data_IF_357315334090
#
_entry.id   IF_357315334090
#
_cell.length_a   1.000
_cell.length_b   1.000
_cell.length_c   1.000
_cell.angle_alpha   90.00
_cell.angle_beta   90.00
_cell.angle_gamma   90.00
#
_symmetry.space_group_name_H-M   'P 1'
#
loop_
_entity.id
_entity.type
_entity.pdbx_description
1 polymer ?
#
# COMPACT_ATOMS: atom_id res chain seq x y z
N UNK A 1 44.73 -49.14 41.46
CA UNK A 1 44.33 -49.47 39.65
C UNK A 1 42.75 -50.00 39.90
N UNK A 2 42.15 -49.30 38.60
CA UNK A 2 41.01 -49.93 38.40
C UNK A 2 39.66 -49.57 39.02
N UNK A 3 38.79 -48.45 38.87
CA UNK A 3 37.42 -48.35 37.83
C UNK A 3 36.39 -49.49 38.63
N UNK A 4 35.44 -48.39 38.94
CA UNK A 4 34.46 -48.05 38.16
C UNK A 4 33.24 -48.95 38.50
N UNK A 5 31.85 -48.52 38.46
CA UNK A 5 31.02 -47.74 38.29
C UNK A 5 29.30 -47.81 38.78
N UNK A 6 28.85 -46.94 39.23
CA UNK A 6 27.72 -46.53 40.21
C UNK A 6 26.42 -46.89 38.80
N UNK A 7 25.36 -47.60 39.39
CA UNK A 7 24.20 -47.71 38.57
C UNK A 7 23.61 -47.38 39.56
N UNK A 8 22.67 -46.08 39.72
CA UNK A 8 21.58 -45.58 40.62
C UNK A 8 20.52 -45.38 39.60
N UNK A 9 19.18 -46.75 39.56
CA UNK A 9 18.09 -45.95 39.02
C UNK A 9 17.58 -44.93 39.22
N UNK A 10 17.19 -43.71 38.27
CA UNK A 10 16.27 -43.01 39.10
C UNK A 10 15.66 -42.47 37.70
N UNK A 11 14.29 -42.88 38.11
CA UNK A 11 13.30 -42.21 37.93
C UNK A 11 12.40 -41.15 37.21
N UNK A 12 12.27 -40.36 36.14
CA UNK A 12 12.14 -39.92 35.30
C UNK A 12 10.64 -39.84 34.29
N UNK A 13 10.23 -38.51 35.01
CA UNK A 13 8.64 -38.43 34.44
C UNK A 13 8.35 -38.02 32.91
N UNK A 14 7.98 -38.97 32.13
CA UNK A 14 7.53 -38.74 30.31
C UNK A 14 6.55 -37.19 30.81
N UNK A 15 6.90 -35.81 31.27
CA UNK A 15 6.14 -34.67 31.03
C UNK A 15 5.93 -34.52 29.41
N UNK A 16 5.07 -34.79 28.64
CA UNK A 16 4.78 -34.55 27.01
C UNK A 16 4.11 -32.89 27.55
N UNK A 17 4.57 -32.26 27.50
CA UNK A 17 4.51 -30.92 27.18
C UNK A 17 4.16 -30.40 25.59
N UNK A 18 2.99 -30.91 25.74
CA UNK A 18 1.82 -30.09 24.62
C UNK A 18 2.17 -28.34 24.54
N UNK A 19 3.23 -28.16 24.19
CA UNK A 19 3.51 -26.64 23.57
C UNK A 19 2.46 -26.02 23.19
N UNK A 20 0.92 -26.00 23.35
CA UNK A 20 -0.02 -25.11 22.63
C UNK A 20 0.58 -24.10 22.06
N UNK A 21 0.89 -23.60 21.12
CA UNK A 21 1.34 -22.50 20.69
C UNK A 21 -0.49 -21.73 20.74
N UNK A 22 -0.21 -20.55 21.09
CA UNK A 22 -1.22 -19.81 20.59
C UNK A 22 -1.43 -19.86 19.57
N UNK A 23 -2.95 -20.19 18.59
CA UNK A 23 -2.81 -20.01 17.68
C UNK A 23 -3.38 -18.46 17.86
N UNK A 24 -2.44 -17.13 17.42
CA UNK A 24 -2.84 -16.03 17.33
C UNK A 24 -3.79 -16.08 16.16
N UNK A 25 -5.15 -15.46 16.63
CA UNK A 25 -6.09 -15.28 16.52
C UNK A 25 -6.04 -13.96 15.39
N UNK A 26 -5.74 -14.40 13.98
CA UNK A 26 -5.60 -13.98 12.94
C UNK A 26 -7.13 -13.42 12.82
N UNK A 27 -6.70 -11.62 12.74
CA UNK A 27 -8.08 -10.82 12.90
C UNK A 27 -8.27 -10.97 11.17
N UNK A 28 -9.30 -11.87 11.10
CA UNK A 28 -9.78 -11.85 9.71
C UNK A 28 -10.35 -10.95 9.22
N UNK A 29 -9.55 -9.47 8.96
CA UNK A 29 -10.23 -8.35 8.24
C UNK A 29 -10.35 -9.20 6.92
N UNK A 30 -11.69 -9.11 6.35
CA UNK A 30 -11.94 -9.61 5.56
C UNK A 30 -11.93 -8.63 4.10
N UNK A 31 -11.29 -8.97 3.39
CA UNK A 31 -10.53 -8.06 1.94
C UNK A 31 -11.89 -7.73 1.31
N UNK A 32 -11.74 -6.23 1.07
CA UNK A 32 -12.61 -5.63 -0.06
C UNK A 32 -13.09 -6.44 -1.21
N UNK A 33 -14.30 -6.12 -1.82
CA UNK A 33 -14.28 -6.68 -2.86
C UNK A 33 -13.74 -5.49 -4.04
N UNK A 34 -13.42 -4.59 -3.52
CA UNK A 34 -12.69 -3.28 -4.31
C UNK A 34 -11.28 -3.62 -4.22
N UNK A 35 -10.63 -4.20 -3.43
CA UNK A 35 -9.22 -4.63 -3.22
C UNK A 35 -8.70 -4.70 -4.71
N UNK A 36 -7.35 -4.15 -5.16
CA UNK A 36 -6.03 -4.06 -5.95
C UNK A 36 -5.83 -5.61 -5.71
N UNK A 37 -5.42 -6.46 -6.79
CA UNK A 37 -4.51 -7.64 -6.60
C UNK A 37 -3.56 -7.48 -7.13
N UNK A 38 -1.83 -7.78 -6.63
CA UNK A 38 -0.87 -7.94 -7.07
C UNK A 38 -0.01 -8.37 -6.57
N UNK A 39 1.83 -8.60 -7.08
CA UNK A 39 2.85 -9.38 -6.08
C UNK A 39 3.54 -8.19 -5.59
N UNK A 40 3.04 -7.82 -4.12
CA UNK A 40 3.87 -6.33 -3.74
C UNK A 40 4.87 -6.47 -3.21
N UNK A 41 5.31 -7.40 -3.09
CA UNK A 41 6.59 -7.89 -2.37
C UNK A 41 7.68 -8.85 -2.89
N UNK A 42 7.42 -8.76 -4.41
CA UNK A 42 8.09 -9.60 -5.34
C UNK A 42 8.24 -11.34 -4.87
N UNK A 43 7.45 -11.86 -4.11
CA UNK A 43 7.66 -13.59 -3.64
C UNK A 43 6.89 -14.63 -4.91
N UNK A 44 5.88 -13.90 -5.37
CA UNK A 44 5.33 -14.68 -6.31
C UNK A 44 4.43 -15.61 -5.60
N UNK A 45 3.53 -14.80 -4.46
CA UNK A 45 2.60 -14.92 -4.24
C UNK A 45 1.61 -14.18 -4.88
N UNK A 46 0.03 -13.55 -4.88
CA UNK A 46 -0.85 -12.64 -5.22
C UNK A 46 -1.34 -12.23 -3.64
N UNK A 47 -0.84 -10.84 -3.02
CA UNK A 47 -1.38 -10.27 -2.05
C UNK A 47 -2.67 -9.55 -2.80
N UNK A 48 -3.44 -8.97 -1.83
CA UNK A 48 -4.49 -7.96 -1.77
C UNK A 48 -4.05 -6.47 -1.69
N UNK A 49 -4.66 -5.36 -1.79
CA UNK A 49 -4.20 -4.03 -1.57
C UNK A 49 -5.60 -3.35 -1.22
N UNK A 50 -5.96 -2.58 -0.21
CA UNK A 50 -7.31 -1.63 -0.09
C UNK A 50 -6.88 -0.66 0.73
N UNK A 51 -7.54 1.02 0.44
CA UNK A 51 -7.51 2.14 1.38
C UNK A 51 -8.68 1.99 1.75
N UNK A 52 -8.65 2.39 3.40
CA UNK A 52 -9.29 2.80 4.07
C UNK A 52 -9.24 4.45 4.67
N UNK A 53 -10.07 4.93 4.78
CA UNK A 53 -10.06 6.80 5.50
C UNK A 53 -10.64 6.80 6.82
N UNK A 54 -9.93 7.69 7.87
CA UNK A 54 -10.51 7.62 8.51
C UNK A 54 -11.51 8.87 9.35
N UNK A 55 -12.49 9.11 8.07
CA UNK A 55 -13.70 10.00 7.91
C UNK A 55 -14.31 9.91 8.89
N UNK A 56 -15.32 10.49 9.67
CA UNK A 56 -16.70 10.23 10.79
C UNK A 56 -17.78 10.35 9.44
N UNK A 57 -18.76 8.98 9.93
CA UNK A 57 -20.16 8.98 9.43
C UNK A 57 -20.72 9.21 10.19
N UNK A 58 -22.31 9.83 10.12
CA UNK A 58 -22.54 10.20 8.58
C UNK A 58 -22.21 11.94 8.36
N UNK A 59 -22.00 11.72 6.88
CA UNK A 59 -22.06 13.04 6.19
C UNK A 59 -23.24 13.66 6.32
N UNK A 60 -24.11 14.17 7.31
CA UNK A 60 -25.33 15.07 7.41
C UNK A 60 -24.95 16.06 7.61
N UNK A 61 -25.25 17.26 7.02
CA UNK A 61 -25.63 18.64 7.85
C UNK A 61 -23.70 19.24 7.16
N UNK A 62 -23.46 20.39 7.50
CA UNK A 62 -22.49 21.41 7.68
C UNK A 62 -21.11 20.82 8.07
N UNK A 63 -21.34 19.45 8.50
CA UNK A 63 -19.72 19.28 9.38
C UNK A 63 -18.95 18.34 7.73
N UNK A 64 -18.84 18.96 6.69
CA UNK A 64 -17.85 17.96 5.69
C UNK A 64 -16.53 17.65 6.03
N UNK A 65 -16.10 18.31 6.86
CA UNK A 65 -14.62 18.12 7.08
C UNK A 65 -14.14 17.69 8.81
N UNK A 66 -14.93 16.95 9.20
CA UNK A 66 -14.74 16.10 10.31
C UNK A 66 -13.94 14.50 10.35
N UNK A 67 -12.47 14.57 10.38
CA UNK A 67 -11.67 13.40 10.42
C UNK A 67 -11.59 12.49 12.17
N UNK A 68 -11.54 11.35 12.50
CA UNK A 68 -11.50 11.00 13.53
C UNK A 68 -10.04 11.39 13.89
N UNK A 69 -9.98 12.01 15.27
CA UNK A 69 -8.69 12.87 15.41
C UNK A 69 -8.25 14.30 15.19
N UNK A 70 -9.04 14.79 13.83
CA UNK A 70 -8.56 16.08 13.43
C UNK A 70 -8.46 15.88 12.16
N UNK A 71 -7.08 14.92 11.82
CA UNK A 71 -5.81 14.97 11.07
C UNK A 71 -6.38 14.20 9.62
N UNK A 72 -7.23 14.23 8.50
CA UNK A 72 -7.39 13.41 7.49
C UNK A 72 -6.36 12.09 7.23
N UNK A 73 -6.82 11.09 7.20
CA UNK A 73 -5.69 10.10 6.27
C UNK A 73 -6.47 8.95 6.24
N UNK A 74 -5.45 8.25 4.91
CA UNK A 74 -5.85 6.78 4.48
C UNK A 74 -4.58 6.10 4.90
N UNK A 75 -4.79 4.76 5.05
CA UNK A 75 -4.43 3.69 5.43
C UNK A 75 -4.40 2.63 4.14
N UNK A 76 -3.49 2.56 3.03
CA UNK A 76 -3.73 1.20 2.03
C UNK A 76 -3.11 0.26 2.92
N UNK A 77 -3.69 -0.73 3.16
CA UNK A 77 -3.79 -2.34 3.69
C UNK A 77 -3.30 -3.25 2.85
N UNK A 78 -2.71 -4.41 3.53
CA UNK A 78 -2.24 -5.42 2.59
C UNK A 78 -2.98 -6.97 3.11
N UNK A 79 -3.31 -8.00 2.20
CA UNK A 79 -3.51 -8.91 3.03
C UNK A 79 -2.49 -9.68 3.51
N UNK A 80 -1.26 -9.47 2.71
CA UNK A 80 -0.07 -9.97 3.73
C UNK A 80 0.27 -9.37 4.43
N UNK A 81 0.59 -9.43 6.26
CA UNK A 81 0.52 -8.77 7.14
C UNK A 81 2.43 -8.52 7.24
N UNK A 82 3.31 -9.29 6.63
CA UNK A 82 4.39 -8.82 6.81
C UNK A 82 4.44 -7.25 5.74
N UNK A 83 3.77 -7.43 4.65
CA UNK A 83 3.83 -5.69 4.08
C UNK A 83 3.49 -4.78 4.81
N UNK A 84 4.10 -3.61 5.13
CA UNK A 84 3.84 -2.89 5.44
C UNK A 84 2.76 -1.68 4.94
N UNK A 85 1.83 -1.43 5.82
CA UNK A 85 0.71 -0.48 5.41
C UNK A 85 1.73 0.79 4.65
N UNK A 86 0.57 1.72 4.10
CA UNK A 86 0.79 2.85 3.65
C UNK A 86 0.11 3.59 4.74
N UNK A 87 0.86 4.84 4.76
CA UNK A 87 0.03 5.86 5.38
C UNK A 87 0.17 7.17 4.90
N UNK A 88 -1.17 7.67 4.30
CA UNK A 88 -1.33 9.13 3.46
C UNK A 88 -2.09 9.94 3.79
N UNK A 89 -1.36 10.97 4.39
CA UNK A 89 -1.98 12.43 4.70
C UNK A 89 -2.57 13.21 4.12
N UNK A 90 -3.48 13.70 4.69
CA UNK A 90 -4.38 14.54 3.67
C UNK A 90 -5.32 13.99 2.89
N UNK A 91 -6.26 12.73 3.17
CA UNK A 91 -6.82 11.76 2.21
C UNK A 91 -7.70 11.35 3.00
N UNK A 92 -9.05 10.97 2.65
CA UNK A 92 -10.25 10.58 2.41
C UNK A 92 -10.81 10.05 1.84
N UNK A 93 -10.14 9.46 0.79
CA UNK A 93 -10.09 8.01 0.47
C UNK A 93 -9.55 8.32 -1.25
N UNK A 94 -9.42 7.42 -1.95
CA UNK A 94 -9.01 7.31 -3.38
C UNK A 94 -9.57 7.39 -4.31
N UNK A 95 -9.21 8.34 -5.54
CA UNK A 95 -9.64 8.50 -7.08
C UNK A 95 -9.16 7.50 -7.63
N UNK A 96 -8.20 7.40 -7.63
CA UNK A 96 -7.06 6.46 -7.79
C UNK A 96 -6.52 5.45 -7.12
N UNK A 97 -6.81 4.13 -6.86
CA UNK A 97 -5.96 3.01 -6.68
C UNK A 97 -5.30 2.07 -7.40
N UNK A 98 -4.15 2.05 -7.89
CA UNK A 98 -4.30 1.12 -8.99
C UNK A 98 -2.52 0.04 -8.92
N UNK A 99 -2.72 -0.76 -9.20
CA UNK A 99 -1.57 -1.81 -9.24
C UNK A 99 -1.00 -1.61 -10.82
N UNK A 100 0.40 -1.18 -10.54
CA UNK A 100 1.65 -0.84 -11.68
C UNK A 100 2.05 -1.67 -12.34
N UNK A 101 2.07 -3.12 -11.70
CA UNK A 101 2.75 -3.81 -11.79
C UNK A 101 4.37 -3.56 -11.55
N UNK A 102 5.50 -4.09 -11.64
CA UNK A 102 6.84 -3.91 -11.67
C UNK A 102 7.39 -2.74 -12.47
N UNK A 103 7.22 -1.25 -12.08
CA UNK A 103 7.73 -0.79 -12.82
C UNK A 103 9.29 -0.17 -13.09
N UNK A 104 9.86 -0.40 -12.15
CA UNK A 104 11.31 -0.65 -11.56
C UNK A 104 12.42 -1.54 -12.04
N UNK A 105 11.54 -2.65 -12.22
CA UNK A 105 12.24 -4.28 -12.50
C UNK A 105 13.04 -4.47 -11.13
N UNK A 106 12.50 -4.57 -9.95
CA UNK A 106 12.59 -4.58 -8.82
C UNK A 106 12.07 -5.95 -8.99
N UNK A 107 11.17 -7.04 -8.96
CA UNK A 107 10.30 -7.61 -8.64
C UNK A 107 9.42 -7.46 -8.13
N UNK A 108 9.24 -6.24 -7.88
CA UNK A 108 7.65 -6.18 -6.55
C UNK A 108 6.52 -5.61 -7.71
N UNK A 109 5.45 -5.90 -7.25
CA UNK A 109 4.59 -4.80 -8.11
C UNK A 109 4.52 -3.60 -7.51
N UNK A 110 4.56 -1.95 -7.95
CA UNK A 110 4.32 -0.72 -7.80
C UNK A 110 2.48 -0.28 -7.64
N UNK A 111 2.32 0.93 -6.80
CA UNK A 111 1.08 1.09 -6.54
C UNK A 111 0.92 2.60 -6.90
N UNK A 112 0.31 2.98 -8.22
CA UNK A 112 -0.26 4.44 -7.80
C UNK A 112 -1.26 4.76 -7.17
N UNK A 113 -1.52 6.03 -6.46
CA UNK A 113 -2.57 6.57 -5.64
C UNK A 113 -2.51 7.82 -5.95
N UNK A 114 -4.09 8.13 -6.32
CA UNK A 114 -4.40 10.00 -6.12
C UNK A 114 -5.40 9.63 -5.00
N UNK A 115 -5.21 10.50 -3.78
CA UNK A 115 -5.85 10.51 -2.91
C UNK A 115 -6.97 11.27 -3.15
N UNK A 116 -8.26 11.16 -2.40
CA UNK A 116 -9.18 11.90 -2.64
C UNK A 116 -9.76 13.11 -1.58
N UNK A 117 -9.84 14.30 -2.22
CA UNK A 117 -10.13 15.30 -0.58
C UNK A 117 -11.66 16.25 -1.00
N UNK A 118 -11.73 16.90 0.12
CA UNK A 118 -13.45 17.53 0.24
C UNK A 118 -13.53 18.75 -1.20
N UNK A 119 -12.28 19.41 -1.29
CA UNK A 119 -12.45 20.61 -2.11
C UNK A 119 -11.71 20.74 -2.96
N UNK A 120 -10.68 20.16 -3.66
CA UNK A 120 -9.65 20.39 -4.88
C UNK A 120 -9.88 18.95 -5.46
N UNK A 121 -10.17 19.19 -6.73
CA UNK A 121 -9.91 18.14 -7.94
C UNK A 121 -8.38 18.66 -8.42
N UNK A 122 -7.55 18.95 -7.80
CA UNK A 122 -6.48 19.08 -8.40
C UNK A 122 -5.79 18.44 -7.10
N UNK A 123 -5.09 17.58 -7.34
CA UNK A 123 -4.01 16.35 -6.65
C UNK A 123 -2.79 16.06 -6.96
N UNK A 124 -2.06 15.30 -5.76
CA UNK A 124 -0.91 14.78 -6.60
C UNK A 124 -1.01 13.29 -6.50
N UNK A 125 -0.28 12.81 -7.72
CA UNK A 125 -0.72 11.59 -7.87
C UNK A 125 0.74 11.37 -7.00
N UNK A 126 0.80 9.42 -6.24
CA UNK A 126 1.60 9.17 -5.88
C UNK A 126 2.01 7.80 -6.37
N UNK A 127 3.71 7.47 -6.41
CA UNK A 127 3.62 6.00 -7.00
C UNK A 127 4.66 5.39 -5.97
N UNK A 128 4.08 4.72 -5.48
CA UNK A 128 4.98 3.64 -4.38
C UNK A 128 5.51 2.79 -4.78
N UNK A 129 6.82 2.16 -3.99
CA UNK A 129 7.77 1.13 -4.19
C UNK A 129 7.81 0.75 -3.08
N UNK A 130 7.99 -0.73 -2.94
CA UNK A 130 8.73 -1.42 -1.81
C UNK A 130 10.09 -1.93 -1.56
N UNK A 131 10.71 -0.79 -0.93
CA UNK A 131 12.03 -0.85 -1.47
C UNK A 131 13.05 -1.43 0.72
N UNK A 132 13.47 -2.58 0.62
CA UNK A 132 13.58 -2.77 1.54
C UNK A 132 12.77 -3.28 2.82
N UNK A 133 11.66 -3.46 2.80
CA UNK A 133 10.30 -3.59 3.50
C UNK A 133 9.51 -2.48 3.99
N UNK A 134 10.20 -1.27 3.06
CA UNK A 134 9.24 -0.07 3.33
C UNK A 134 8.81 0.94 1.93
N UNK A 135 7.62 0.90 2.03
CA UNK A 135 6.99 1.88 0.96
C UNK A 135 7.85 3.19 0.72
N UNK A 136 7.76 3.91 -0.52
CA UNK A 136 8.63 4.81 -0.90
C UNK A 136 7.78 5.57 -2.14
N UNK A 137 7.99 6.55 -1.87
CA UNK A 137 7.87 7.28 -3.60
C UNK A 137 8.65 7.11 -4.40
N UNK A 138 8.71 6.58 -5.80
CA UNK A 138 9.50 6.22 -6.83
C UNK A 138 9.73 7.20 -7.68
N UNK A 139 8.87 8.16 -7.58
CA UNK A 139 9.15 9.42 -7.80
C UNK A 139 8.94 10.49 -7.01
N UNK A 140 9.23 12.12 -7.77
CA UNK A 140 8.22 13.29 -6.73
C UNK A 140 7.07 13.11 -7.27
N UNK A 141 6.12 13.12 -6.59
CA UNK A 141 4.67 13.42 -6.83
C UNK A 141 4.14 14.18 -7.36
N UNK A 142 3.31 14.28 -8.88
CA UNK A 142 3.34 14.93 -9.99
C UNK A 142 1.75 15.27 -10.00
N UNK A 143 0.95 16.55 -10.21
CA UNK A 143 -0.10 16.73 -10.45
C UNK A 143 -1.12 16.17 -11.47
N UNK A 144 -2.25 16.09 -10.74
CA UNK A 144 -3.30 15.34 -11.73
C UNK A 144 -4.62 16.62 -11.54
N UNK A 145 -5.11 16.56 -12.79
CA UNK A 145 -6.64 17.09 -12.28
C UNK A 145 -7.77 16.12 -12.21
N UNK A 146 -8.59 16.12 -11.67
CA UNK A 146 -9.92 14.88 -11.57
C UNK A 146 -10.30 14.75 -13.13
N UNK A 147 -10.47 15.15 -13.91
CA UNK A 147 -11.04 15.25 -15.34
C UNK A 147 -9.85 14.52 -16.12
N UNK A 148 -8.73 14.49 -15.49
CA UNK A 148 -7.65 13.70 -16.81
C UNK A 148 -7.99 11.98 -15.61
N UNK A 149 -8.21 11.90 -14.80
CA UNK A 149 -8.72 10.36 -14.26
C UNK A 149 -9.99 10.03 -15.02
N UNK A 150 -11.17 10.65 -15.52
CA UNK A 150 -12.15 10.26 -15.83
C UNK A 150 -12.02 10.10 -17.31
N UNK A 151 -11.37 10.72 -18.05
CA UNK A 151 -10.95 10.67 -19.45
C UNK A 151 -10.00 9.33 -19.70
N UNK A 152 -8.86 9.34 -18.22
CA UNK A 152 -7.75 8.46 -18.95
C UNK A 152 -7.44 7.64 -17.48
N UNK A 153 -7.34 6.62 -16.58
CA UNK A 153 -7.08 6.60 -15.24
C UNK A 153 -5.64 6.02 -15.08
N UNK A 154 -5.09 5.78 -16.54
CA UNK A 154 -3.72 5.18 -17.09
C UNK A 154 -2.93 6.20 -16.61
N UNK A 155 -2.36 6.66 -15.18
CA UNK A 155 -1.18 7.54 -15.42
C UNK A 155 0.24 7.77 -14.97
N UNK A 156 0.60 6.40 -15.26
CA UNK A 156 1.97 5.97 -15.37
C UNK A 156 2.09 4.96 -16.46
N UNK A 157 2.87 4.15 -16.65
CA UNK A 157 3.18 3.22 -17.33
C UNK A 157 4.50 2.74 -17.57
N UNK A 158 5.29 1.32 -17.39
CA UNK A 158 6.47 0.86 -17.89
C UNK A 158 6.62 1.50 -19.40
N UNK A 159 7.59 1.92 -19.89
CA UNK A 159 7.98 2.15 -21.57
C UNK A 159 9.33 1.67 -21.36
N UNK A 160 10.27 0.96 -20.65
CA UNK A 160 11.71 0.04 -20.90
C UNK A 160 12.20 -0.30 -19.60
N UNK A 161 13.28 -0.96 -19.68
CA UNK A 161 13.95 -0.74 -18.62
C UNK A 161 14.31 0.13 -17.52
N UNK A 162 13.76 0.10 -16.26
CA UNK A 162 13.83 1.36 -15.29
C UNK A 162 13.41 2.42 -15.80
N UNK A 163 12.39 2.42 -16.76
CA UNK A 163 12.08 3.80 -17.88
C UNK A 163 10.47 3.67 -17.39
N UNK A 164 9.89 4.98 -16.75
CA UNK A 164 8.74 4.52 -16.81
C UNK A 164 8.13 6.26 -17.54
N UNK A 165 6.87 6.12 -18.03
CA UNK A 165 6.29 7.37 -18.63
C UNK A 165 5.02 8.03 -17.84
N UNK A 166 4.85 9.20 -17.40
CA UNK A 166 3.79 9.57 -16.67
C UNK A 166 2.95 10.84 -17.31
N UNK A 167 1.55 10.76 -17.28
CA UNK A 167 0.74 11.70 -17.41
C UNK A 167 0.64 12.95 -16.70
N UNK A 168 0.88 13.96 -16.10
CA UNK A 168 0.30 15.02 -15.29
C UNK A 168 -0.22 15.99 -16.08
N UNK A 169 -1.05 16.69 -15.47
CA UNK A 169 -2.09 17.60 -15.60
C UNK A 169 -1.36 19.08 -15.69
N UNK A 170 -1.27 20.00 -16.13
CA UNK A 170 -0.53 21.67 -16.76
C UNK A 170 -1.82 22.55 -16.70
N UNK A 171 -1.20 23.70 -16.33
CA UNK A 171 -2.43 25.28 -16.44
C UNK A 171 -1.32 25.97 -17.65
N UNK A 172 -1.60 25.89 -18.46
CA UNK A 172 -0.85 26.63 -19.56
C UNK A 172 -2.17 28.09 -20.60
N UNK A 173 -1.98 29.12 -19.96
CA UNK A 173 -2.86 30.28 -20.79
C UNK A 173 -4.29 29.74 -20.20
N UNK A 174 -4.39 29.86 -18.91
CA UNK A 174 -5.89 29.32 -18.47
C UNK A 174 -6.55 27.96 -19.22
N UNK A 175 -5.83 27.25 -19.77
CA UNK A 175 -5.73 25.84 -20.67
C UNK A 175 -5.27 24.51 -19.83
N UNK A 176 -5.76 23.62 -19.60
CA UNK A 176 -5.78 22.34 -19.17
C UNK A 176 -4.92 21.48 -20.14
N UNK A 177 -3.55 21.19 -19.74
CA UNK A 177 -2.83 20.13 -20.77
C UNK A 177 -2.40 18.95 -20.06
N UNK A 178 -2.58 17.92 -20.53
CA UNK A 178 -1.97 16.72 -20.00
C UNK A 178 -0.99 16.59 -20.82
N UNK A 179 0.75 17.01 -20.10
CA UNK A 179 1.74 16.44 -20.81
C UNK A 179 2.02 15.14 -19.97
N UNK A 180 2.87 14.85 -21.40
CA UNK A 180 3.44 13.21 -20.86
C UNK A 180 5.05 13.39 -20.63
N UNK A 181 5.80 12.70 -19.44
CA UNK A 181 7.07 12.78 -19.40
C UNK A 181 7.85 11.69 -19.27
N UNK A 182 8.94 11.21 -19.78
CA UNK A 182 9.60 10.10 -19.56
C UNK A 182 10.58 10.30 -18.25
N UNK A 183 10.40 9.33 -17.45
CA UNK A 183 11.03 9.63 -16.05
C UNK A 183 11.61 7.67 -15.76
N UNK A 184 13.17 8.00 -15.55
CA UNK A 184 13.78 6.74 -15.09
C UNK A 184 14.02 6.66 -13.76
N UNK A 185 13.90 5.52 -13.00
CA UNK A 185 13.49 4.81 -12.07
C UNK A 185 14.99 3.59 -11.67
N UNK A 186 14.81 3.55 -9.95
CA UNK A 186 15.78 2.83 -9.27
C UNK A 186 15.13 1.62 -8.15
#
# INVERSE_FOLDING_TARGET
MTFLKIMMMCLSINLLILWSFPVNALNNKSIPEDAIQGDFDGDHKTEFAWITSNIKEPQTGDNMDECEGGDCRCIIHFSNSMIKEIVVSMCIGADLLQNEGDLNDDGGDDIALVPSWWTSCWQAAHIYTLKNQQWREMIKPFSIYCAQLEENPDIVRKVGHHLIEIEETHIDDDTFQVKKRTVKVK
#
